data_IF_186275064550
#
_entry.id   IF_186275064550
#
_cell.length_a   1.000
_cell.length_b   1.000
_cell.length_c   1.000
_cell.angle_alpha   90.00
_cell.angle_beta   90.00
_cell.angle_gamma   90.00
#
_symmetry.space_group_name_H-M   'P 1'
#
loop_
_entity.id
_entity.type
_entity.pdbx_description
1 polymer ?
#
# COMPACT_ATOMS: atom_id res chain seq x y z
N UNK A 1 6.13 -5.27 8.27
CA UNK A 1 5.90 -5.64 6.93
C UNK A 1 7.18 -6.44 6.35
N UNK A 2 8.10 -7.35 7.07
CA UNK A 2 8.86 -7.76 6.15
C UNK A 2 8.92 -8.20 4.92
N UNK A 3 7.54 -9.03 4.68
CA UNK A 3 7.14 -10.33 3.61
C UNK A 3 7.38 -9.25 2.42
N UNK A 4 6.79 -7.96 2.01
CA UNK A 4 6.74 -7.49 0.58
C UNK A 4 7.79 -6.59 0.57
N UNK A 5 9.22 -6.25 1.36
CA UNK A 5 10.00 -5.27 1.08
C UNK A 5 10.81 -5.56 0.02
N UNK A 6 11.36 -7.15 -0.48
CA UNK A 6 12.09 -7.70 -0.65
C UNK A 6 11.56 -7.41 -2.36
N UNK A 7 10.03 -7.37 -2.52
CA UNK A 7 8.70 -7.48 -3.51
C UNK A 7 9.10 -6.13 -4.39
N UNK A 8 8.64 -5.00 -3.12
CA UNK A 8 8.90 -3.54 -3.40
C UNK A 8 10.00 -3.11 -4.08
N UNK A 9 11.46 -3.50 -3.50
CA UNK A 9 12.68 -3.27 -3.96
C UNK A 9 13.03 -3.73 -5.30
N UNK A 10 12.91 -4.90 -5.48
CA UNK A 10 12.72 -5.40 -6.83
C UNK A 10 12.25 -4.94 -7.98
N UNK A 11 10.80 -4.75 -7.54
CA UNK A 11 9.94 -3.86 -8.77
C UNK A 11 10.05 -2.56 -8.67
N UNK A 12 10.73 -1.52 -7.88
CA UNK A 12 11.09 0.16 -7.77
C UNK A 12 12.74 0.47 -8.27
N UNK A 13 13.04 -1.13 -8.42
CA UNK A 13 14.81 -0.94 -8.76
C UNK A 13 15.60 0.70 -8.20
N UNK A 14 15.43 1.12 -7.19
CA UNK A 14 15.52 1.99 -6.67
C UNK A 14 15.28 2.13 -4.71
N UNK A 15 16.77 1.38 -4.65
CA UNK A 15 17.16 1.37 -2.65
C UNK A 15 16.60 2.32 -2.15
N UNK A 16 17.39 3.40 -2.46
CA UNK A 16 16.92 5.20 -1.65
C UNK A 16 15.19 5.53 -1.91
N UNK A 17 14.56 5.28 -2.86
CA UNK A 17 13.52 5.52 -2.47
C UNK A 17 12.46 4.44 -1.71
N UNK A 18 12.91 3.03 -2.03
CA UNK A 18 12.59 1.93 -1.34
C UNK A 18 12.45 2.16 0.08
N UNK A 19 13.70 2.27 0.53
CA UNK A 19 14.07 3.49 2.11
C UNK A 19 12.86 4.30 2.46
N UNK A 20 13.20 5.24 1.65
CA UNK A 20 12.37 6.49 1.87
C UNK A 20 10.98 5.96 2.33
N UNK A 21 10.41 5.34 1.08
CA UNK A 21 8.78 4.62 1.66
C UNK A 21 8.27 4.01 2.59
N UNK A 22 9.47 3.55 3.30
CA UNK A 22 9.56 2.13 4.78
C UNK A 22 9.57 3.18 5.89
N UNK A 23 10.73 4.42 5.44
CA UNK A 23 10.72 4.64 6.71
C UNK A 23 9.36 6.10 7.05
N UNK A 24 9.08 6.46 5.86
CA UNK A 24 8.04 7.21 6.01
C UNK A 24 7.82 7.71 4.49
N UNK A 25 6.93 7.18 4.15
CA UNK A 25 6.01 7.28 2.92
C UNK A 25 5.80 8.76 2.43
N UNK A 26 4.89 9.54 3.73
CA UNK A 26 4.74 11.12 3.41
C UNK A 26 5.03 11.70 2.90
N UNK A 27 6.78 11.73 3.21
CA UNK A 27 8.04 12.50 3.20
C UNK A 27 8.62 11.75 2.42
N UNK A 28 8.44 11.00 1.57
CA UNK A 28 9.28 10.04 0.28
C UNK A 28 9.40 10.68 -0.98
N UNK A 29 10.53 10.44 -1.82
CA UNK A 29 9.82 11.28 -3.09
C UNK A 29 9.00 10.93 -4.04
N UNK A 30 7.47 10.45 -4.01
CA UNK A 30 6.66 10.27 -4.43
C UNK A 30 5.96 11.30 -5.47
N UNK A 31 6.13 10.97 -6.50
CA UNK A 31 5.09 12.10 -7.28
C UNK A 31 3.13 12.28 -6.65
N UNK A 32 2.73 13.31 -7.05
CA UNK A 32 1.16 13.20 -6.50
C UNK A 32 0.32 12.06 -6.54
N UNK A 33 0.34 11.48 -7.58
CA UNK A 33 -0.30 10.43 -7.96
C UNK A 33 -0.41 9.03 -7.39
N UNK A 34 1.14 8.64 -7.19
CA UNK A 34 1.16 7.79 -6.00
C UNK A 34 0.87 8.35 -4.45
N UNK A 35 1.17 9.22 -4.15
CA UNK A 35 1.04 9.85 -2.72
C UNK A 35 -0.92 10.01 -2.69
N UNK A 36 -1.45 10.37 -3.56
CA UNK A 36 -3.14 9.73 -3.29
C UNK A 36 -3.80 8.68 -3.45
N UNK A 37 -2.78 7.63 -4.25
CA UNK A 37 -3.34 5.96 -4.10
C UNK A 37 -2.80 5.48 -2.60
N UNK A 38 -1.99 5.98 -2.01
CA UNK A 38 -0.98 5.55 -0.47
C UNK A 38 -2.12 6.08 0.38
N UNK A 39 -2.60 7.68 0.05
CA UNK A 39 -3.80 8.28 0.90
C UNK A 39 -4.74 7.38 0.77
N UNK A 40 -5.63 6.90 -0.15
CA UNK A 40 -6.67 6.43 0.05
C UNK A 40 -6.52 4.94 0.49
N UNK A 41 -5.59 4.14 0.04
CA UNK A 41 -4.86 3.59 1.18
C UNK A 41 -5.35 2.76 2.38
N UNK A 42 -4.41 4.13 2.76
CA UNK A 42 -4.59 4.01 4.54
C UNK A 42 -5.74 4.32 5.00
N UNK A 43 -6.39 5.18 4.59
CA UNK A 43 -7.80 5.15 4.95
C UNK A 43 -8.71 4.38 4.74
N UNK A 44 -8.58 3.53 3.87
CA UNK A 44 -9.02 2.26 3.71
C UNK A 44 -8.97 1.28 4.44
N UNK A 45 -7.91 1.41 4.52
CA UNK A 45 -7.20 0.50 6.09
C UNK A 45 -7.73 0.67 7.62
N UNK A 46 -7.36 1.66 7.77
CA UNK A 46 -7.38 2.57 9.44
C UNK A 46 -9.14 2.55 9.36
N UNK A 47 -9.72 3.05 8.52
CA UNK A 47 -11.09 4.04 8.78
C UNK A 47 -11.97 3.36 7.57
N UNK A 48 -12.67 1.86 7.22
CA UNK A 48 -13.52 1.45 6.19
C UNK A 48 -14.59 2.24 6.16
N UNK A 49 -15.18 2.27 7.43
CA UNK A 49 -16.39 2.60 7.24
C UNK A 49 -16.54 4.14 6.89
N UNK A 50 -15.30 5.08 6.77
CA UNK A 50 -15.62 6.30 6.44
C UNK A 50 -15.40 6.71 5.35
N UNK A 51 -15.40 5.61 4.57
CA UNK A 51 -14.84 5.24 2.92
C UNK A 51 -16.34 6.40 2.23
N UNK A 52 -16.07 7.04 1.30
CA UNK A 52 -16.83 7.91 0.94
C UNK A 52 -16.85 7.67 -0.70
N UNK A 53 -17.22 8.24 -1.82
CA UNK A 53 -17.25 8.17 -3.05
C UNK A 53 -16.12 9.69 -3.48
N UNK A 54 -16.35 10.43 -2.81
CA UNK A 54 -15.15 11.25 -2.66
C UNK A 54 -13.74 10.66 -2.08
N UNK A 55 -13.42 9.51 -2.19
CA UNK A 55 -11.87 9.05 -1.77
C UNK A 55 -11.85 8.63 -2.93
N UNK A 56 -12.85 8.25 -3.72
CA UNK A 56 -12.77 7.31 -5.25
C UNK A 56 -12.71 8.69 -6.47
N UNK A 57 -13.27 9.95 -5.99
CA UNK A 57 -13.23 10.78 -6.98
C UNK A 57 -11.80 11.18 -6.83
N UNK A 58 -11.36 11.59 -5.42
CA UNK A 58 -9.44 11.95 -5.47
C UNK A 58 -8.80 10.87 -5.80
N UNK A 59 -8.70 9.73 -6.58
CA UNK A 59 -8.04 8.69 -7.24
C UNK A 59 -8.32 9.50 -8.96
N UNK A 60 -9.85 9.51 -9.09
CA UNK A 60 -9.63 9.65 -10.11
C UNK A 60 -8.93 11.18 -11.27
N UNK A 61 -9.05 12.20 -10.19
CA UNK A 61 -9.11 13.20 -10.16
C UNK A 61 -7.18 13.34 -9.99
N UNK A 62 -6.42 12.37 -9.52
CA UNK A 62 -5.13 12.03 -9.22
C UNK A 62 -4.54 11.23 -11.00
N UNK A 63 -5.69 11.01 -11.71
CA UNK A 63 -5.92 10.33 -12.82
C UNK A 63 -5.77 8.78 -13.16
N UNK A 64 -6.06 8.16 -12.12
CA UNK A 64 -6.50 7.25 -12.26
C UNK A 64 -7.71 6.36 -12.80
N UNK A 65 -8.08 5.77 -13.65
CA UNK A 65 -9.35 4.94 -14.30
C UNK A 65 -9.94 4.43 -12.99
N UNK A 66 -11.17 3.99 -13.50
CA UNK A 66 -12.12 3.21 -12.60
C UNK A 66 -11.15 2.01 -12.30
N UNK A 67 -11.06 1.36 -13.69
CA UNK A 67 -9.71 -0.12 -13.32
C UNK A 67 -9.13 0.10 -12.32
N UNK A 68 -8.45 0.70 -12.64
CA UNK A 68 -7.17 1.44 -11.42
C UNK A 68 -7.67 1.52 -10.21
N UNK A 69 -8.23 2.16 -9.83
CA UNK A 69 -9.19 2.34 -8.63
C UNK A 69 -9.77 0.90 -7.73
N UNK A 70 -10.21 0.13 -8.48
CA UNK A 70 -10.47 -1.19 -8.55
C UNK A 70 -9.28 -1.85 -7.97
N UNK A 71 -8.52 -1.71 -9.09
CA UNK A 71 -6.80 -2.70 -8.18
C UNK A 71 -6.80 -2.08 -7.24
N UNK A 72 -6.72 -0.84 -7.19
CA UNK A 72 -6.21 -0.23 -5.92
C UNK A 72 -7.06 -0.97 -4.24
N UNK A 73 -8.40 -1.00 -4.74
CA UNK A 73 -8.97 -1.09 -3.43
C UNK A 73 -8.78 -2.75 -3.71
N UNK A 74 -9.12 -3.65 -4.19
CA UNK A 74 -8.97 -5.05 -4.23
C UNK A 74 -6.99 -5.39 -3.59
N UNK A 75 -6.56 -4.24 -4.11
CA UNK A 75 -4.80 -5.09 -3.31
C UNK A 75 -4.88 -4.62 -1.64
N UNK A 76 -5.33 -3.20 -1.92
CA UNK A 76 -5.31 -2.76 -0.43
C UNK A 76 -6.29 -3.75 0.56
N UNK A 77 -7.34 -3.93 0.00
CA UNK A 77 -8.38 -5.09 1.34
C UNK A 77 -7.82 -6.61 1.08
N UNK A 78 -7.46 -6.44 0.10
CA UNK A 78 -6.71 -8.26 0.35
C UNK A 78 -5.68 -8.47 1.10
N UNK A 79 -4.40 -7.22 1.21
CA UNK A 79 -3.67 -7.01 2.42
C UNK A 79 -4.31 -7.05 3.53
N UNK A 80 -4.77 -6.01 3.67
CA UNK A 80 -5.81 -6.43 5.05
C UNK A 80 -6.76 -7.81 5.10
N UNK A 81 -7.11 -8.65 4.89
CA UNK A 81 -7.32 -9.85 5.12
C UNK A 81 -6.12 -10.78 5.28
N UNK A 82 -4.97 -10.83 4.67
CA UNK A 82 -3.98 -11.56 4.81
C UNK A 82 -3.50 -11.62 5.79
N UNK A 83 -3.20 -10.01 6.45
CA UNK A 83 -2.65 -9.19 7.19
C UNK A 83 -2.79 -10.20 8.93
N UNK A 84 -4.63 -9.69 8.85
CA UNK A 84 -5.61 -10.51 10.00
C UNK A 84 -5.36 -11.93 10.09
N UNK A 85 -5.17 -12.59 8.96
CA UNK A 85 -4.39 -14.30 8.83
C UNK A 85 -3.52 -14.46 9.76
N UNK A 86 -2.46 -13.58 9.13
CA UNK A 86 -0.88 -13.61 9.77
C UNK A 86 -0.59 -13.31 10.98
N UNK A 87 -1.18 -12.12 11.17
CA UNK A 87 -1.02 -11.75 12.71
C UNK A 87 -2.21 -12.67 13.46
N UNK A 88 -3.17 -12.81 13.45
CA UNK A 88 -4.08 -13.36 14.41
C UNK A 88 -4.24 -14.81 14.56
N UNK A 89 -3.15 -15.04 13.57
CA UNK A 89 -2.71 -16.40 14.05
C UNK A 89 -1.44 -16.91 14.73
N UNK A 90 -0.34 -15.26 14.75
CA UNK A 90 1.25 -15.25 15.40
C UNK A 90 2.30 -15.90 14.36
N UNK A 91 1.66 -15.70 12.84
CA UNK A 91 2.33 -16.36 11.82
C UNK A 91 3.81 -16.08 11.89
N UNK A 92 5.12 -16.47 12.33
CA UNK A 92 6.23 -15.79 12.76
C UNK A 92 7.02 -15.39 11.45
N UNK A 93 8.07 -14.32 11.45
CA UNK A 93 8.63 -13.75 10.16
C UNK A 93 9.36 -14.76 9.54
N UNK A 94 9.27 -14.65 8.38
CA UNK A 94 10.35 -15.81 7.16
C UNK A 94 11.63 -15.57 7.59
N UNK A 95 12.43 -15.91 8.36
CA UNK A 95 13.82 -15.69 9.00
C UNK A 95 15.16 -16.25 7.83
N UNK A 96 14.54 -17.30 7.15
CA UNK A 96 14.94 -17.94 6.33
C UNK A 96 15.39 -16.95 4.60
N UNK A 97 14.28 -16.17 4.38
CA UNK A 97 14.07 -15.76 3.61
C UNK A 97 15.48 -14.73 3.45
N UNK A 98 16.48 -14.44 2.93
CA UNK A 98 17.53 -13.49 2.79
C UNK A 98 17.36 -12.16 2.06
N UNK A 99 17.60 -11.17 2.43
CA UNK A 99 17.41 -9.71 2.12
C UNK A 99 18.32 -9.67 0.39
#
# INVERSE_FOLDING_TARGET
MRHHRRGLRGLLKDDGLADAIESNWVDAPLNDRRKAMLLYAVKLTRAPADMTMNDVDALRQAGFTDRDVLDIVEVTAYYAYANRIADGLGVPDEGWIVE
#
